data_IF_995631592743
#
_entry.id   IF_995631592743
#
_cell.length_a   1.000
_cell.length_b   1.000
_cell.length_c   1.000
_cell.angle_alpha   90.00
_cell.angle_beta   90.00
_cell.angle_gamma   90.00
#
_symmetry.space_group_name_H-M   'P 1'
#
loop_
_entity.id
_entity.type
_entity.pdbx_description
1 polymer ?
#
# COMPACT_ATOMS: atom_id res chain seq x y z
N UNK A 1 29.14 -6.86 2.68
CA UNK A 1 29.24 -8.12 1.95
C UNK A 1 29.31 -7.72 0.61
N UNK A 2 29.64 -9.33 -0.42
CA UNK A 2 29.03 -8.72 -1.99
C UNK A 2 27.99 -9.55 -2.05
N UNK A 3 27.13 -8.91 -3.26
CA UNK A 3 26.16 -9.79 -3.46
C UNK A 3 26.09 -11.23 -4.28
N UNK A 4 25.08 -11.78 -3.80
CA UNK A 4 24.77 -12.91 -3.72
C UNK A 4 23.94 -12.78 -5.54
N UNK A 5 25.60 -14.12 -6.41
CA UNK A 5 24.56 -13.83 -7.64
C UNK A 5 23.10 -15.21 -7.86
N UNK A 6 22.16 -15.48 -8.63
CA UNK A 6 21.34 -16.10 -8.16
C UNK A 6 21.64 -17.23 -9.69
N UNK A 7 22.13 -18.13 -9.25
CA UNK A 7 22.68 -19.80 -10.18
C UNK A 7 20.88 -20.19 -10.14
N UNK A 8 21.21 -20.89 -11.16
CA UNK A 8 19.95 -21.68 -12.03
C UNK A 8 19.38 -22.28 -10.11
N UNK A 9 20.39 -22.98 -9.68
CA UNK A 9 19.71 -23.99 -9.04
C UNK A 9 19.56 -22.83 -7.76
N UNK A 10 19.59 -22.23 -7.19
CA UNK A 10 19.30 -21.04 -6.29
C UNK A 10 17.87 -20.52 -6.80
N UNK A 11 17.56 -20.47 -7.80
CA UNK A 11 16.80 -19.40 -8.33
C UNK A 11 15.65 -20.27 -7.87
N UNK A 12 15.80 -21.53 -8.59
CA UNK A 12 14.79 -22.75 -8.62
C UNK A 12 14.69 -23.22 -6.89
N UNK A 13 15.11 -22.79 -6.13
CA UNK A 13 15.02 -23.39 -5.08
C UNK A 13 14.14 -22.17 -3.69
N UNK A 14 14.39 -20.85 -4.77
CA UNK A 14 13.62 -19.73 -4.13
C UNK A 14 12.28 -19.65 -5.10
N UNK A 15 12.28 -20.27 -6.46
CA UNK A 15 11.21 -20.25 -7.01
C UNK A 15 9.84 -21.33 -6.41
N UNK A 16 10.75 -22.34 -5.84
CA UNK A 16 9.74 -23.29 -5.32
C UNK A 16 9.20 -22.91 -3.75
N UNK A 17 9.91 -21.96 -2.88
CA UNK A 17 9.41 -21.22 -2.34
C UNK A 17 8.30 -20.12 -2.04
N UNK A 18 8.81 -19.30 -3.16
CA UNK A 18 7.56 -18.69 -4.21
C UNK A 18 6.21 -19.35 -4.28
N UNK A 19 6.23 -20.02 -5.08
CA UNK A 19 5.06 -21.46 -5.62
C UNK A 19 4.28 -21.49 -3.93
N UNK A 20 5.14 -22.28 -3.15
CA UNK A 20 4.61 -22.32 -1.51
C UNK A 20 3.91 -21.12 -0.77
N UNK A 21 4.59 -20.46 -0.91
CA UNK A 21 3.93 -18.84 -0.43
C UNK A 21 2.37 -18.55 -0.59
N UNK A 22 2.35 -18.50 -2.50
CA UNK A 22 1.36 -18.38 -3.36
C UNK A 22 0.08 -19.33 -2.75
N UNK A 23 0.46 -20.41 -2.59
CA UNK A 23 -0.43 -21.33 -2.25
C UNK A 23 -1.55 -21.26 -1.01
N UNK A 24 -0.50 -20.77 -0.08
CA UNK A 24 -1.04 -20.82 1.00
C UNK A 24 -2.34 -19.85 1.03
N UNK A 25 -3.08 -19.88 2.20
CA UNK A 25 -4.58 -19.03 2.02
C UNK A 25 -4.44 -17.70 2.29
N UNK A 26 -2.93 -17.29 2.72
CA UNK A 26 -2.82 -15.62 3.33
C UNK A 26 -1.72 -15.29 2.07
N UNK A 27 -1.25 -15.96 1.35
CA UNK A 27 -0.41 -15.83 -0.24
C UNK A 27 -1.30 -15.67 -1.41
N UNK A 28 -2.52 -16.69 -1.16
CA UNK A 28 -3.38 -16.59 -2.18
C UNK A 28 -3.66 -15.20 -2.82
N UNK A 29 -3.92 -13.73 -1.98
CA UNK A 29 -4.30 -12.17 -2.22
C UNK A 29 -3.14 -11.78 -3.01
N UNK A 30 -1.76 -12.67 -2.70
CA UNK A 30 -0.60 -12.18 -3.11
C UNK A 30 -0.73 -12.74 -4.69
N UNK A 31 -0.66 -13.78 -4.95
CA UNK A 31 -0.53 -14.85 -6.28
C UNK A 31 -0.74 -14.35 -7.60
N UNK A 32 -1.13 -12.94 -7.78
CA UNK A 32 -1.03 -12.90 -8.95
C UNK A 32 -1.32 -11.07 -9.16
N UNK A 33 -1.53 -10.37 -10.40
CA UNK A 33 -1.71 -8.90 -10.58
C UNK A 33 -2.61 -8.25 -9.28
N UNK A 34 -2.93 -7.40 -9.06
CA UNK A 34 -4.19 -6.82 -8.72
C UNK A 34 -4.89 -6.52 -9.82
N UNK A 35 -6.19 -7.13 -9.98
CA UNK A 35 -6.91 -6.70 -10.77
C UNK A 35 -7.80 -5.18 -10.30
N UNK A 36 -7.17 -3.81 -10.58
CA UNK A 36 -7.63 -2.91 -9.96
C UNK A 36 -9.01 -2.33 -10.65
N UNK A 37 -8.85 -2.66 -11.89
CA UNK A 37 -9.74 -2.40 -12.83
C UNK A 37 -11.29 -3.30 -12.37
N UNK A 38 -11.16 -4.52 -12.40
CA UNK A 38 -12.86 -5.15 -11.17
C UNK A 38 -12.92 -5.11 -10.29
N UNK A 39 -11.93 -4.90 -9.27
CA UNK A 39 -12.14 -4.08 -7.86
C UNK A 39 -12.76 -2.65 -7.39
N UNK A 40 -12.71 -2.29 -9.32
CA UNK A 40 -13.13 -0.50 -9.22
C UNK A 40 -11.87 0.38 -8.23
N UNK A 41 -10.83 -0.19 -8.12
CA UNK A 41 -9.56 0.89 -7.34
C UNK A 41 -8.81 1.89 -8.45
N UNK A 42 -9.90 2.98 -8.69
CA UNK A 42 -9.53 3.63 -9.93
C UNK A 42 -7.84 4.72 -8.95
N UNK A 43 -7.58 5.01 -7.85
CA UNK A 43 -6.27 5.39 -7.82
C UNK A 43 -5.25 4.12 -7.60
N UNK A 44 -5.87 2.74 -7.75
CA UNK A 44 -4.40 2.12 -7.56
C UNK A 44 -3.13 2.40 -8.44
N UNK A 45 -2.84 2.60 -9.42
CA UNK A 45 -1.78 3.14 -9.94
C UNK A 45 -1.04 4.55 -10.04
N UNK A 46 -2.61 5.35 -9.41
CA UNK A 46 -1.45 6.67 -8.66
C UNK A 46 -0.69 6.72 -7.38
N UNK A 47 -0.96 5.77 -6.40
CA UNK A 47 -0.47 5.05 -5.39
C UNK A 47 0.38 3.87 -5.32
N UNK A 48 0.28 2.96 -5.94
CA UNK A 48 1.06 1.93 -6.30
C UNK A 48 2.16 2.35 -7.72
N UNK A 49 3.08 2.49 -7.52
CA UNK A 49 3.63 3.23 -8.37
C UNK A 49 4.60 1.60 -9.39
N UNK A 50 4.88 1.25 -9.11
CA UNK A 50 5.67 -0.28 -9.44
C UNK A 50 4.31 -1.73 -8.72
N UNK A 51 3.68 -2.08 -9.52
CA UNK A 51 2.58 -3.14 -9.26
C UNK A 51 3.76 -4.06 -9.04
N UNK A 52 3.63 -5.33 -8.60
CA UNK A 52 4.05 -6.91 -8.69
C UNK A 52 3.07 -7.74 -7.56
N UNK A 53 3.42 -9.01 -7.84
CA UNK A 53 2.78 -10.18 -7.46
C UNK A 53 3.91 -11.40 -7.26
N UNK A 54 3.73 -12.66 -6.47
CA UNK A 54 4.15 -13.57 -6.31
C UNK A 54 4.64 -14.08 -7.93
N UNK A 55 3.41 -14.29 -8.56
CA UNK A 55 3.60 -14.97 -10.13
C UNK A 55 4.69 -14.21 -10.68
N UNK A 56 4.55 -13.00 -10.85
CA UNK A 56 5.33 -12.30 -11.53
C UNK A 56 6.70 -12.04 -11.30
N UNK A 57 6.89 -12.22 -9.71
CA UNK A 57 7.78 -12.36 -8.88
C UNK A 57 8.64 -14.03 -9.34
N UNK A 58 7.96 -14.83 -9.26
CA UNK A 58 8.11 -16.06 -9.55
C UNK A 58 8.61 -16.25 -10.89
N UNK A 59 7.97 -15.74 -12.04
CA UNK A 59 8.42 -15.92 -13.20
C UNK A 59 9.37 -14.88 -13.54
N UNK A 60 9.80 -14.03 -13.33
CA UNK A 60 11.23 -12.99 -13.49
C UNK A 60 11.83 -13.78 -12.91
N UNK A 61 12.24 -14.48 -12.27
CA UNK A 61 12.86 -15.73 -11.50
C UNK A 61 13.53 -16.50 -12.07
N UNK A 62 12.65 -17.55 -12.99
CA UNK A 62 12.84 -18.06 -13.79
C UNK A 62 13.07 -17.94 -14.91
N UNK A 63 12.84 -16.60 -15.45
CA UNK A 63 13.65 -16.65 -16.58
C UNK A 63 14.71 -15.39 -16.82
N UNK A 64 15.50 -15.46 -15.53
CA UNK A 64 16.72 -14.91 -15.06
C UNK A 64 16.78 -13.11 -15.50
N UNK A 65 15.55 -12.90 -14.60
CA UNK A 65 15.78 -11.43 -15.02
C UNK A 65 16.56 -10.76 -13.78
N UNK A 66 16.79 -11.50 -12.38
CA UNK A 66 17.44 -11.04 -11.41
C UNK A 66 18.85 -12.13 -11.45
N UNK A 67 19.87 -11.26 -11.56
CA UNK A 67 20.77 -11.58 -12.01
C UNK A 67 21.63 -11.63 -10.19
N UNK A 68 21.25 -10.61 -9.61
CA UNK A 68 21.44 -10.24 -8.37
C UNK A 68 20.30 -11.21 -7.18
N UNK A 69 20.35 -11.75 -6.04
CA UNK A 69 19.90 -11.86 -4.75
C UNK A 69 19.26 -10.25 -4.01
N UNK A 70 19.65 -9.47 -4.24
CA UNK A 70 19.15 -8.15 -3.75
C UNK A 70 18.28 -7.29 -4.90
N UNK A 71 17.98 -7.93 -6.41
CA UNK A 71 17.43 -7.31 -7.01
C UNK A 71 16.19 -8.00 -6.98
N UNK A 72 16.09 -9.41 -7.16
CA UNK A 72 14.92 -10.14 -6.37
C UNK A 72 14.30 -9.92 -4.86
N UNK A 73 15.14 -9.45 -3.79
CA UNK A 73 14.76 -9.23 -2.71
C UNK A 73 13.80 -8.03 -2.47
N UNK A 74 14.23 -6.95 -3.33
CA UNK A 74 13.70 -5.53 -3.48
C UNK A 74 12.43 -5.38 -4.11
N UNK A 75 12.02 -6.87 -5.02
CA UNK A 75 10.98 -6.66 -5.87
C UNK A 75 9.81 -7.96 -4.80
N UNK A 76 10.28 -9.00 -3.81
CA UNK A 76 9.57 -9.52 -3.04
C UNK A 76 9.33 -8.28 -1.93
N UNK A 77 10.03 -7.54 -1.57
CA UNK A 77 9.34 -6.33 -0.61
C UNK A 77 8.73 -5.56 -0.92
N UNK A 78 8.53 -5.19 -2.47
CA UNK A 78 7.94 -4.45 -3.43
C UNK A 78 6.43 -5.21 -2.87
N UNK A 79 6.20 -6.31 -3.15
CA UNK A 79 5.10 -7.18 -2.93
C UNK A 79 3.81 -6.28 -1.96
N UNK A 80 5.00 -6.67 -0.99
CA UNK A 80 4.10 -6.56 0.98
C UNK A 80 4.23 -4.88 0.42
N UNK A 81 5.02 -4.21 0.47
CA UNK A 81 5.07 -2.36 0.84
C UNK A 81 3.96 -2.24 -0.09
N UNK A 82 3.53 -2.10 -1.33
CA UNK A 82 2.90 -1.97 -2.27
C UNK A 82 1.33 -1.95 -1.49
N UNK A 83 1.29 -3.43 -0.73
CA UNK A 83 -0.28 -3.66 -0.30
C UNK A 83 -0.11 -2.91 1.08
N UNK A 84 1.09 -2.66 1.79
CA UNK A 84 0.86 -1.89 3.13
C UNK A 84 0.80 -0.42 2.61
N UNK A 85 1.12 0.34 1.45
CA UNK A 85 0.78 1.63 1.16
C UNK A 85 -0.32 2.08 0.85
N UNK A 86 -0.66 1.01 0.27
CA UNK A 86 -2.11 1.01 -0.31
C UNK A 86 -2.91 0.89 0.48
N UNK A 87 -3.36 0.21 1.83
CA UNK A 87 -4.22 -1.18 3.04
C UNK A 87 -4.05 -0.12 3.87
N UNK A 88 -2.96 0.16 4.30
CA UNK A 88 -1.84 0.63 5.74
C UNK A 88 -3.45 1.50 6.45
N UNK A 89 -4.57 2.61 5.50
CA UNK A 89 -5.13 3.12 6.63
C UNK A 89 -6.39 2.32 6.78
N UNK A 90 -6.70 1.01 6.48
CA UNK A 90 -8.09 0.18 6.37
C UNK A 90 -8.14 0.12 8.03
N UNK A 91 -8.99 0.12 8.37
CA UNK A 91 -10.52 -0.13 9.93
C UNK A 91 -9.43 -1.24 10.29
N UNK A 92 -9.61 -2.21 9.01
CA UNK A 92 -9.67 -3.81 9.89
C UNK A 92 -8.22 -4.14 9.86
N UNK A 93 -7.09 -3.48 9.30
CA UNK A 93 -5.77 -4.12 9.04
C UNK A 93 -5.44 -5.15 8.56
N UNK A 94 -6.70 -5.94 8.24
CA UNK A 94 -6.40 -7.39 7.33
C UNK A 94 -6.06 -7.51 6.66
N UNK A 95 -5.26 -6.93 5.43
CA UNK A 95 -4.19 -6.27 4.12
C UNK A 95 -2.74 -6.68 4.96
N UNK A 96 -2.94 -5.97 5.82
CA UNK A 96 -1.38 -5.93 6.28
C UNK A 96 -1.21 -7.00 7.14
N UNK A 97 -1.89 -7.19 8.05
CA UNK A 97 -1.28 -8.87 9.31
C UNK A 97 -1.23 -10.17 7.70
N UNK A 98 -1.73 -9.78 6.13
CA UNK A 98 -1.61 -10.96 5.60
C UNK A 98 0.06 -10.71 4.76
N UNK A 99 -0.55 -9.39 4.56
CA UNK A 99 1.11 -8.97 4.07
C UNK A 99 1.93 -9.58 4.75
N UNK A 100 2.01 -9.12 6.31
CA UNK A 100 3.51 -9.15 7.25
C UNK A 100 3.44 -10.85 7.41
N UNK A 101 2.59 -12.07 7.13
CA UNK A 101 2.45 -12.61 7.76
C UNK A 101 3.41 -13.65 6.35
N UNK A 102 2.79 -13.23 5.57
CA UNK A 102 3.48 -13.93 4.16
C UNK A 102 4.80 -13.47 3.63
N UNK A 103 5.02 -12.49 4.38
CA UNK A 103 6.27 -11.68 3.94
C UNK A 103 7.19 -12.42 4.85
N UNK A 104 7.28 -12.91 6.43
CA UNK A 104 7.39 -13.47 7.64
C UNK A 104 7.83 -15.10 7.02
N UNK A 105 6.67 -15.59 6.55
CA UNK A 105 7.00 -17.16 6.17
C UNK A 105 8.50 -17.06 4.59
N UNK A 106 7.68 -16.31 4.00
CA UNK A 106 9.15 -16.37 2.69
C UNK A 106 10.40 -15.94 3.65
N UNK A 107 10.54 -15.18 4.40
CA UNK A 107 11.78 -14.99 4.49
C UNK A 107 12.41 -16.13 5.74
N UNK A 108 11.24 -16.58 6.19
CA UNK A 108 11.74 -18.07 7.38
C UNK A 108 12.17 -19.35 6.34
N UNK A 109 11.49 -19.09 5.24
CA UNK A 109 11.72 -20.33 4.08
C UNK A 109 13.52 -19.64 3.50
N UNK A 110 13.44 -18.23 2.93
CA UNK A 110 14.59 -18.27 2.76
C UNK A 110 15.73 -18.54 3.29
N UNK A 111 16.27 -18.28 4.28
CA UNK A 111 16.98 -18.66 5.47
C UNK A 111 16.93 -20.11 5.38
N UNK A 112 16.27 -21.17 5.14
CA UNK A 112 16.53 -22.66 5.32
C UNK A 112 17.51 -22.91 3.87
N UNK A 113 17.71 -21.54 3.02
CA UNK A 113 18.77 -22.09 1.98
C UNK A 113 19.77 -21.60 2.41
N UNK A 114 20.71 -22.74 2.62
CA UNK A 114 22.18 -22.76 3.33
C UNK A 114 23.00 -21.28 2.39
N UNK A 115 22.60 -21.83 0.85
CA UNK A 115 23.73 -20.69 -0.12
C UNK A 115 23.14 -19.25 -0.41
N UNK A 116 22.19 -18.90 0.58
CA UNK A 116 22.16 -17.61 0.46
C UNK A 116 22.58 -16.89 1.47
N UNK A 117 22.70 -17.59 2.73
CA UNK A 117 23.25 -16.92 3.35
C UNK A 117 22.65 -15.60 3.70
N UNK A 118 21.09 -16.00 4.50
CA UNK A 118 20.45 -14.87 5.27
C UNK A 118 20.20 -14.77 6.12
N UNK A 119 20.61 -13.43 6.53
CA UNK A 119 19.60 -13.24 8.16
C UNK A 119 18.75 -11.88 8.21
N UNK A 120 18.15 -11.78 8.99
CA UNK A 120 17.36 -10.48 9.60
C UNK A 120 18.22 -9.21 8.86
N UNK A 121 19.58 -9.22 9.59
CA UNK A 121 20.44 -7.72 9.09
C UNK A 121 20.08 -7.87 7.65
N UNK A 122 20.76 -8.79 6.85
CA UNK A 122 21.07 -8.91 5.80
C UNK A 122 19.57 -8.48 4.67
N UNK A 123 18.46 -8.84 5.24
CA UNK A 123 17.95 -9.08 4.49
C UNK A 123 17.33 -7.49 4.59
N UNK A 124 17.07 -6.72 5.92
CA UNK A 124 16.40 -5.31 6.12
C UNK A 124 17.94 -4.79 5.64
N UNK A 125 18.71 -4.83 5.40
CA UNK A 125 19.69 -3.88 4.56
C UNK A 125 19.44 -3.85 3.18
N UNK A 126 19.33 -5.24 2.46
CA UNK A 126 18.86 -5.35 1.23
C UNK A 126 17.38 -4.09 0.76
N UNK A 127 16.36 -4.56 2.04
CA UNK A 127 15.23 -3.53 1.91
C UNK A 127 15.10 -2.10 1.94
N UNK A 128 15.97 -1.69 3.10
CA UNK A 128 15.91 -0.31 3.42
C UNK A 128 16.87 0.35 2.69
N UNK A 129 18.15 -0.53 1.68
CA UNK A 129 18.70 0.36 0.99
C UNK A 129 18.31 1.22 0.17
N UNK A 130 17.06 1.75 -0.29
CA UNK A 130 16.26 2.11 -1.22
C UNK A 130 14.85 2.37 -0.35
N UNK A 131 15.17 3.10 0.87
CA UNK A 131 13.96 3.70 1.34
C UNK A 131 13.42 4.76 0.51
N UNK A 132 12.13 4.10 -0.09
CA UNK A 132 11.26 4.88 -1.10
C UNK A 132 10.66 5.94 -0.12
N UNK A 133 11.02 7.27 0.29
CA UNK A 133 10.53 7.98 0.83
C UNK A 133 8.76 8.13 0.22
N UNK A 134 8.22 7.41 0.61
CA UNK A 134 6.79 7.96 0.33
C UNK A 134 6.21 8.65 1.20
N UNK A 135 5.93 9.90 0.67
CA UNK A 135 5.15 11.03 0.84
C UNK A 135 3.85 9.95 1.42
N UNK A 136 2.90 10.35 2.70
CA UNK A 136 2.31 9.32 3.06
C UNK A 136 0.86 10.10 2.53
N UNK A 137 -0.19 8.79 1.24
CA UNK A 137 -0.67 9.01 0.64
C UNK A 137 -2.29 8.84 1.46
N UNK A 138 -3.15 10.13 0.87
CA UNK A 138 -4.32 9.22 1.51
C UNK A 138 -4.63 8.12 0.26
N UNK A 139 -5.14 6.82 1.13
CA UNK A 139 -5.49 5.61 0.55
C UNK A 139 -7.03 5.49 0.25
N UNK A 140 -7.72 4.97 -0.72
CA UNK A 140 -8.81 4.58 -0.80
C UNK A 140 -9.83 4.88 0.21
N UNK A 141 -9.13 4.37 1.29
CA UNK A 141 -10.30 3.87 2.75
C UNK A 141 -10.69 5.00 3.35
N UNK A 142 -9.76 5.67 3.33
CA UNK A 142 -9.60 7.45 3.71
C UNK A 142 -10.48 8.36 3.21
N UNK A 143 -10.18 8.31 1.41
CA UNK A 143 -11.09 8.99 0.89
C UNK A 143 -12.91 8.67 1.19
N UNK A 144 -12.68 7.38 1.10
CA UNK A 144 -14.40 6.29 1.33
C UNK A 144 -15.07 7.08 2.69
N UNK A 145 -14.23 7.19 3.79
CA UNK A 145 -14.66 7.66 4.70
C UNK A 145 -14.81 8.98 5.16
N UNK A 146 -13.90 9.76 4.23
CA UNK A 146 -14.21 11.31 4.46
C UNK A 146 -15.42 11.55 3.39
N UNK A 147 -15.46 11.07 2.24
CA UNK A 147 -16.72 11.14 1.76
C UNK A 147 -18.31 10.69 2.47
N UNK A 148 -17.97 9.86 3.19
CA UNK A 148 -19.38 9.65 4.37
C UNK A 148 -19.28 10.18 4.91
N UNK A 149 -18.18 10.79 5.93
CA UNK A 149 -18.71 11.80 7.33
C UNK A 149 -18.91 12.93 6.40
N UNK A 150 -18.29 13.34 5.39
CA UNK A 150 -19.10 14.59 4.31
C UNK A 150 -20.45 14.56 3.75
N UNK A 151 -20.97 13.09 3.53
CA UNK A 151 -21.82 13.24 3.70
C UNK A 151 -22.94 13.38 4.56
N UNK A 152 -22.39 12.71 6.06
CA UNK A 152 -22.98 13.08 7.39
C UNK A 152 -23.38 14.91 8.06
N UNK A 153 -22.29 15.60 7.09
CA UNK A 153 -22.49 16.61 7.55
C UNK A 153 -23.78 17.67 7.60
N UNK A 154 -24.07 18.61 7.82
CA UNK A 154 -25.16 19.24 7.72
C UNK A 154 -24.09 20.43 6.79
N UNK A 155 -25.74 21.25 5.85
CA UNK A 155 -25.14 21.62 4.94
C UNK A 155 -24.74 22.83 4.86
N UNK A 156 -24.36 23.35 6.16
CA UNK A 156 -23.38 24.45 6.37
C UNK A 156 -22.27 24.15 6.85
N UNK A 157 -21.84 23.05 7.59
CA UNK A 157 -20.37 22.54 7.45
C UNK A 157 -19.95 21.57 6.45
N UNK A 158 -20.98 21.21 5.88
CA UNK A 158 -20.10 20.72 4.62
C UNK A 158 -20.16 22.15 3.25
N UNK A 159 -20.74 22.99 3.58
CA UNK A 159 -20.40 24.39 2.77
C UNK A 159 -19.36 24.66 3.34
N UNK A 160 -18.41 25.06 4.71
CA UNK A 160 -17.16 25.59 5.45
C UNK A 160 -16.27 24.52 4.86
N UNK A 161 -16.60 23.41 4.80
CA UNK A 161 -15.29 22.52 4.45
C UNK A 161 -15.44 22.24 3.11
N UNK A 162 -16.10 22.58 2.35
CA UNK A 162 -15.72 22.80 0.45
C UNK A 162 -14.86 23.90 0.50
N UNK A 163 -15.45 25.29 0.96
CA UNK A 163 -15.17 26.41 1.21
C UNK A 163 -13.43 26.83 1.67
N UNK A 164 -13.38 25.70 2.67
CA UNK A 164 -11.76 25.90 2.90
C UNK A 164 -11.24 25.24 1.90
N UNK A 165 -11.57 23.84 1.24
CA UNK A 165 -10.28 23.38 0.85
C UNK A 165 -10.03 24.41 -0.67
N UNK A 166 -11.24 24.46 -1.48
CA UNK A 166 -11.26 25.44 -2.37
C UNK A 166 -9.87 26.37 -2.54
N UNK A 167 -9.97 27.09 -1.06
CA UNK A 167 -9.13 28.02 -0.80
C UNK A 167 -7.17 27.54 -0.73
N UNK A 168 -7.72 26.37 -0.55
CA UNK A 168 -6.05 26.36 -0.06
C UNK A 168 -5.62 25.62 -1.50
N UNK A 169 -6.60 25.24 -2.12
CA UNK A 169 -6.21 24.80 -3.86
C UNK A 169 -6.26 25.96 -4.72
N UNK A 170 -6.69 27.37 -4.19
CA UNK A 170 -6.81 28.36 -5.31
C UNK A 170 -7.97 28.46 -6.47
N UNK A 171 -8.92 27.27 -5.73
CA UNK A 171 -10.27 27.17 -6.86
C UNK A 171 -10.83 28.14 -6.52
N UNK A 172 -11.38 28.77 -7.14
CA UNK A 172 -12.72 30.16 -7.11
C UNK A 172 -13.97 29.28 -6.31
N UNK A 173 -14.37 29.48 -5.60
CA UNK A 173 -15.94 29.07 -4.99
C UNK A 173 -16.43 30.18 -5.09
N UNK A 174 -18.17 29.88 -5.93
CA UNK A 174 -19.29 30.64 -5.93
C UNK A 174 -20.63 29.53 -5.17
N UNK A 175 -20.83 29.83 -4.41
CA UNK A 175 -21.98 29.49 -3.79
C UNK A 175 -23.27 29.56 -4.37
N UNK A 176 -22.94 30.23 -5.23
CA UNK A 176 -24.71 30.43 -6.39
C UNK A 176 -24.24 29.63 -7.15
N UNK A 177 -23.39 29.26 -7.89
CA UNK A 177 -23.09 28.60 -9.18
C UNK A 177 -22.08 27.31 -8.72
N UNK A 178 -22.11 26.42 -8.27
CA UNK A 178 -21.58 24.86 -7.67
C UNK A 178 -21.84 24.23 -9.07
N UNK A 179 -19.99 24.53 -9.30
CA UNK A 179 -19.97 22.90 -10.22
C UNK A 179 -18.47 22.63 -9.24
N UNK A 180 -18.40 21.56 -8.72
CA UNK A 180 -17.32 20.84 -7.81
C UNK A 180 -16.40 20.01 -8.55
N UNK A 181 -15.27 20.14 -9.45
CA UNK A 181 -14.31 19.01 -9.60
C UNK A 181 -13.08 18.73 -8.33
N UNK A 182 -13.34 17.90 -7.85
CA UNK A 182 -12.23 17.44 -6.83
C UNK A 182 -10.90 16.96 -7.82
N UNK A 183 -9.99 17.79 -7.69
CA UNK A 183 -8.59 17.01 -9.16
C UNK A 183 -8.00 17.44 -8.31
N UNK A 184 -8.13 17.67 -6.55
CA UNK A 184 -6.19 17.87 -6.11
C UNK A 184 -5.59 16.79 -5.85
N UNK A 185 -4.37 16.83 -6.48
CA UNK A 185 -3.12 15.60 -5.63
C UNK A 185 -2.30 15.80 -4.72
N UNK A 186 -2.75 16.99 -3.58
CA UNK A 186 -1.93 16.93 -2.86
C UNK A 186 -2.23 16.97 -1.23
N UNK A 187 -1.69 15.62 -1.33
CA UNK A 187 -2.07 14.52 0.19
C UNK A 187 -2.37 15.74 1.64
N UNK A 188 -1.40 16.68 1.80
CA UNK A 188 -1.26 17.50 3.03
C UNK A 188 -2.92 18.22 3.20
N UNK A 189 -3.14 18.56 2.14
CA UNK A 189 -4.49 19.87 1.84
C UNK A 189 -5.41 18.46 2.84
N UNK A 190 -5.69 16.81 2.43
CA UNK A 190 -6.60 16.07 2.45
C UNK A 190 -6.49 15.82 4.29
N UNK A 191 -5.37 15.91 4.66
CA UNK A 191 -4.77 16.20 5.82
C UNK A 191 -5.35 16.51 6.63
N UNK A 192 -5.30 17.89 6.73
CA UNK A 192 -5.82 19.41 7.22
C UNK A 192 -7.42 19.54 7.11
N UNK A 193 -8.24 18.92 6.08
CA UNK A 193 -9.53 18.56 5.98
C UNK A 193 -10.20 17.65 6.63
N UNK A 194 -9.39 16.33 6.99
CA UNK A 194 -9.84 15.41 8.07
C UNK A 194 -9.95 15.76 8.95
N UNK A 195 -8.63 16.30 9.57
CA UNK A 195 -8.76 17.30 10.89
C UNK A 195 -9.55 18.11 11.36
N UNK A 196 -9.94 18.82 10.37
CA UNK A 196 -11.09 20.04 10.22
C UNK A 196 -12.43 19.33 10.68
N UNK A 197 -12.97 18.47 10.05
CA UNK A 197 -13.73 17.60 9.82
C UNK A 197 -14.17 16.78 11.18
N UNK A 198 -13.20 16.37 11.61
CA UNK A 198 -13.55 15.57 12.92
C UNK A 198 -13.67 16.81 14.34
N UNK A 199 -12.72 17.71 13.87
CA UNK A 199 -12.99 18.80 15.20
C UNK A 199 -14.35 19.52 15.36
N UNK A 200 -15.22 19.29 13.83
CA UNK A 200 -16.94 19.84 13.71
C UNK A 200 -17.80 19.01 14.12
N UNK A 201 -17.29 17.68 14.24
CA UNK A 201 -17.84 16.45 14.58
C UNK A 201 -18.32 16.48 16.32
N UNK A 202 -19.59 16.34 16.46
CA UNK A 202 -20.31 16.70 17.82
C UNK A 202 -19.66 15.17 18.80
N UNK A 203 -19.27 14.98 19.59
CA UNK A 203 -18.88 13.79 20.44
C UNK A 203 -19.80 13.24 21.31
N UNK A 204 -20.83 12.48 20.75
CA UNK A 204 -21.74 11.75 21.39
C UNK A 204 -21.45 11.39 23.30
N UNK A 205 -22.07 12.06 23.81
CA UNK A 205 -21.66 11.83 25.46
C UNK A 205 -22.10 9.89 25.42
N UNK A 206 -21.22 9.25 26.12
CA UNK A 206 -21.86 7.83 26.79
C UNK A 206 -22.91 8.04 27.80
N UNK A 207 -24.15 7.56 27.44
CA UNK A 207 -25.00 7.47 28.26
C UNK A 207 -24.32 6.14 29.61
N UNK A 208 -24.26 6.60 30.88
CA UNK A 208 -23.97 5.50 31.85
C UNK A 208 -25.44 4.94 32.01
N UNK A 209 -25.36 3.66 31.67
CA UNK A 209 -26.18 3.03 32.37
C UNK A 209 -25.06 1.49 33.72
#
# INVERSE_FOLDING_TARGET
MSDITLTENIASSIANVIQNAAQRKVGQIFASPVNHIELGLHDYLQIVKKPMDLGTLQHNLLNNVYVKLSDFVKDCAQIFNNCRIYNGNSQEGMYMRLANECEDYIIAQLRKIKDLNINDAIYRQMVNGDVLQSTPTFGIYKIQQLVIKMDSLDPQDLSYSVQWYCKQQQIPFDRNNLKIQFSTKNPEILMQLDKMVDDLTPKKKKSKL
#
